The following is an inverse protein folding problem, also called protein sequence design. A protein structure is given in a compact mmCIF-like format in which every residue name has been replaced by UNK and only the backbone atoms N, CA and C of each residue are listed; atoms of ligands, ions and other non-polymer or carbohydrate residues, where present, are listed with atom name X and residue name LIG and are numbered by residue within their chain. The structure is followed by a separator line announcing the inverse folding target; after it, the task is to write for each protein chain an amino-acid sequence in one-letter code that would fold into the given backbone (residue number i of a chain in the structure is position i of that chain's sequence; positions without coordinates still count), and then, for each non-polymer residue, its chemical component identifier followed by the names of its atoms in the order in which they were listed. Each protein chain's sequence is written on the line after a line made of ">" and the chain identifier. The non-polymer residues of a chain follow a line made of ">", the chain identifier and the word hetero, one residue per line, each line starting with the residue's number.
data_IF_145365441830
#
_entry.id   IF_145365441830
#
_cell.length_a   1.000
_cell.length_b   1.000
_cell.length_c   1.000
_cell.angle_alpha   90.00
_cell.angle_beta   90.00
_cell.angle_gamma   90.00
#
_symmetry.space_group_name_H-M   'P 1'
#
loop_
_entity.id
_entity.type
_entity.pdbx_description
1 polymer ?
#
# COMPACT_ATOMS: atom_id res chain seq x y z
N UNK A 1 -20.39 15.64 13.47
CA UNK A 1 -19.45 15.40 14.66
C UNK A 1 -20.60 15.13 15.60
N UNK A 2 -20.15 15.34 17.06
CA UNK A 2 -21.22 14.87 18.46
C UNK A 2 -22.14 16.47 18.72
N UNK A 3 -21.83 17.42 17.60
CA UNK A 3 -22.19 18.57 18.16
C UNK A 3 -23.10 18.98 16.75
N UNK A 4 -23.66 18.18 15.81
CA UNK A 4 -24.12 17.63 14.94
C UNK A 4 -24.05 18.80 13.38
N UNK A 5 -22.41 18.89 13.49
CA UNK A 5 -21.60 19.67 12.13
C UNK A 5 -21.36 18.47 11.61
N UNK A 6 -21.13 18.81 10.27
CA UNK A 6 -21.46 17.73 8.64
C UNK A 6 -19.12 17.80 8.88
N UNK A 7 -19.01 16.22 9.23
CA UNK A 7 -17.43 15.80 8.85
C UNK A 7 -17.58 15.79 7.38
N UNK A 8 -16.78 16.49 6.70
CA UNK A 8 -15.90 16.60 5.64
C UNK A 8 -14.07 15.60 5.21
N UNK A 9 -14.28 14.60 4.64
CA UNK A 9 -12.96 14.31 4.58
C UNK A 9 -12.18 14.55 3.74
N UNK A 10 -11.07 15.03 3.02
CA UNK A 10 -10.16 15.26 2.51
C UNK A 10 -9.44 13.91 2.10
N UNK A 11 -9.51 13.70 0.34
CA UNK A 11 -9.04 12.41 0.03
C UNK A 11 -8.15 13.12 -1.07
N UNK A 12 -6.72 12.41 -0.84
CA UNK A 12 -5.48 12.83 -2.10
C UNK A 12 -5.50 11.52 -2.63
N UNK A 13 -5.44 11.87 -4.22
CA UNK A 13 -5.48 10.34 -5.11
C UNK A 13 -4.39 11.33 -5.88
N UNK A 14 -3.15 10.50 -6.56
CA UNK A 14 -2.50 10.83 -7.86
C UNK A 14 -2.83 11.04 -9.39
N UNK A 15 -2.32 12.53 -9.34
CA UNK A 15 -2.89 12.26 -11.19
C UNK A 15 -1.93 11.80 -12.01
N UNK A 16 -1.90 10.34 -12.68
CA UNK A 16 -0.94 9.78 -13.37
C UNK A 16 -0.56 10.33 -14.43
N UNK A 17 -1.50 10.94 -14.88
CA UNK A 17 -2.35 11.26 -16.19
C UNK A 17 -2.91 10.38 -17.08
N UNK A 18 -3.16 9.03 -16.47
CA UNK A 18 -4.75 8.17 -16.82
C UNK A 18 -5.65 8.62 -16.89
N UNK A 19 -6.65 8.24 -17.55
CA UNK A 19 -8.24 8.49 -17.94
C UNK A 19 -8.60 7.59 -16.71
N UNK A 20 -8.16 6.93 -16.20
CA UNK A 20 -8.99 6.18 -14.86
C UNK A 20 -8.68 6.68 -13.81
N UNK A 21 -7.92 7.47 -13.46
CA UNK A 21 -6.97 8.54 -12.05
C UNK A 21 -8.61 9.00 -11.57
N UNK A 22 -9.37 9.83 -12.51
CA UNK A 22 -10.60 10.65 -12.41
C UNK A 22 -11.74 9.55 -11.94
N UNK A 23 -12.07 8.67 -12.97
CA UNK A 23 -12.69 7.59 -12.81
C UNK A 23 -12.68 6.88 -11.20
N UNK A 24 -11.41 6.84 -10.96
CA UNK A 24 -11.38 5.88 -8.98
C UNK A 24 -11.91 6.87 -8.59
N UNK A 25 -11.31 8.18 -8.25
CA UNK A 25 -11.65 9.14 -8.03
C UNK A 25 -12.97 9.36 -7.11
N UNK A 26 -13.89 9.40 -8.44
CA UNK A 26 -15.12 9.54 -8.63
C UNK A 26 -16.40 8.15 -7.87
N UNK A 27 -15.67 6.99 -8.74
CA UNK A 27 -16.00 5.97 -7.89
C UNK A 27 -15.99 6.00 -6.00
N UNK A 28 -15.05 6.09 -5.87
CA UNK A 28 -14.60 6.15 -4.58
C UNK A 28 -15.74 7.23 -3.61
N UNK A 29 -15.64 8.41 -4.07
CA UNK A 29 -16.27 9.46 -3.47
C UNK A 29 -17.73 9.50 -3.49
N UNK A 30 -18.20 8.46 -4.71
CA UNK A 30 -19.85 8.53 -4.74
C UNK A 30 -20.16 7.39 -3.94
N UNK A 31 -19.54 6.21 -3.42
CA UNK A 31 -20.01 4.94 -2.87
C UNK A 31 -19.38 5.35 -1.15
N UNK A 32 -18.96 6.23 -1.09
CA UNK A 32 -18.51 7.03 0.46
C UNK A 32 -20.06 7.85 0.73
N UNK A 33 -20.31 8.75 -0.39
CA UNK A 33 -21.37 9.02 -0.26
C UNK A 33 -22.68 8.75 0.05
N UNK A 34 -22.70 7.75 -0.88
CA UNK A 34 -24.13 6.15 -0.50
C UNK A 34 -23.89 6.12 0.62
N UNK A 35 -23.15 5.71 1.46
CA UNK A 35 -23.16 5.17 2.84
C UNK A 35 -23.26 6.61 4.20
N UNK A 36 -23.33 7.52 3.47
CA UNK A 36 -23.72 9.19 4.34
C UNK A 36 -21.99 9.35 4.42
N UNK A 37 -21.14 9.20 4.08
CA UNK A 37 -19.37 9.75 4.30
C UNK A 37 -19.53 11.39 3.02
N UNK A 38 -19.29 12.31 4.01
CA UNK A 38 -19.35 13.18 2.91
C UNK A 38 -17.52 13.46 2.46
N UNK A 39 -17.22 12.71 1.27
CA UNK A 39 -15.76 12.92 1.25
C UNK A 39 -15.39 13.69 -0.16
N UNK A 40 -14.50 14.80 -0.05
CA UNK A 40 -13.94 15.62 -1.42
C UNK A 40 -12.61 15.44 -1.61
N UNK A 41 -12.56 15.48 -3.06
CA UNK A 41 -10.77 15.51 -3.33
C UNK A 41 -10.13 17.00 -2.10
N UNK A 42 -9.05 16.42 -2.12
CA UNK A 42 -8.09 18.03 -1.46
C UNK A 42 -8.08 18.22 -2.82
N UNK A 43 -7.80 20.12 -2.32
CA UNK A 43 -8.02 21.03 -2.93
C UNK A 43 -9.08 21.37 -4.42
N UNK A 44 -9.83 20.14 -4.09
CA UNK A 44 -10.87 19.84 -5.22
C UNK A 44 -10.24 19.00 -6.49
N UNK A 45 -9.23 18.62 -6.57
CA UNK A 45 -8.88 18.11 -7.71
C UNK A 45 -7.73 16.84 -7.41
N UNK A 46 -7.29 16.03 -8.63
CA UNK A 46 -6.17 15.25 -8.40
C UNK A 46 -4.95 15.93 -8.12
N UNK A 47 -3.97 15.35 -7.26
CA UNK A 47 -2.90 15.99 -6.72
C UNK A 47 -1.57 15.51 -8.08
N UNK A 48 -1.01 16.54 -8.32
CA UNK A 48 0.46 16.34 -9.30
C UNK A 48 0.93 15.22 -8.06
N UNK A 49 1.91 14.27 -8.92
CA UNK A 49 2.30 13.22 -8.30
C UNK A 49 3.63 13.93 -6.92
N UNK A 50 4.52 15.04 -7.81
CA UNK A 50 5.43 15.27 -6.14
C UNK A 50 4.63 15.99 -5.37
N UNK A 51 3.41 16.60 -5.50
CA UNK A 51 3.12 17.35 -4.26
C UNK A 51 2.41 16.36 -3.94
N UNK A 52 1.98 14.96 -4.06
CA UNK A 52 1.05 14.03 -3.16
C UNK A 52 2.60 13.67 -2.51
N UNK A 53 3.31 13.17 -3.43
CA UNK A 53 4.48 12.55 -2.42
C UNK A 53 5.02 13.68 -1.25
N UNK A 54 5.26 14.44 -1.67
CA UNK A 54 6.08 15.86 -0.16
C UNK A 54 4.99 15.40 0.37
N UNK A 55 3.45 16.01 0.20
CA UNK A 55 2.61 16.38 1.17
C UNK A 55 1.69 15.00 1.91
N UNK A 56 1.71 13.58 1.74
CA UNK A 56 1.61 12.81 2.50
C UNK A 56 3.00 12.60 3.27
N UNK A 57 3.96 12.48 2.85
CA UNK A 57 5.37 12.51 3.45
C UNK A 57 5.65 12.94 4.67
N UNK A 58 5.52 14.35 4.67
CA UNK A 58 5.03 15.58 5.30
C UNK A 58 4.64 15.90 6.60
N UNK A 59 3.61 14.84 6.51
CA UNK A 59 1.82 14.61 7.73
C UNK A 59 1.68 15.87 7.27
N UNK A 60 0.83 16.74 6.23
CA UNK A 60 -0.12 17.40 5.67
C UNK A 60 -1.33 17.01 6.62
N UNK A 61 -2.06 18.44 7.49
CA UNK A 61 -2.73 17.60 8.24
C UNK A 61 -4.40 17.71 7.29
N UNK A 62 -4.18 18.03 6.02
CA UNK A 62 -5.29 18.80 5.56
C UNK A 62 -5.87 17.28 4.21
N UNK A 63 -4.66 16.24 4.78
CA UNK A 63 -5.17 14.95 4.06
C UNK A 63 -5.56 14.05 5.46
N UNK A 64 -6.54 13.54 5.44
CA UNK A 64 -7.10 12.27 6.08
C UNK A 64 -7.10 11.34 5.20
N UNK A 65 -7.65 10.79 3.93
CA UNK A 65 -7.32 9.65 3.12
C UNK A 65 -6.48 10.20 1.67
N UNK A 66 -5.27 9.19 1.88
CA UNK A 66 -4.75 9.25 0.71
C UNK A 66 -5.00 7.65 -0.43
N UNK A 67 -4.66 7.59 -1.66
CA UNK A 67 -4.56 6.28 -2.14
C UNK A 67 -3.35 6.41 -2.34
N UNK A 68 -3.03 5.20 -2.05
CA UNK A 68 -1.09 4.96 -2.43
C UNK A 68 -1.25 3.33 -2.95
N UNK A 69 0.09 3.07 -3.60
CA UNK A 69 0.69 2.17 -4.13
C UNK A 69 1.93 1.82 -3.27
N UNK A 70 2.45 0.31 -3.24
CA UNK A 70 3.42 -0.34 -3.03
C UNK A 70 4.03 -1.04 -3.23
N UNK A 71 5.13 -1.29 -3.95
CA UNK A 71 5.96 -2.38 -4.10
C UNK A 71 6.76 -3.07 -3.21
N UNK A 72 6.09 -4.35 -3.07
CA UNK A 72 6.65 -5.26 -1.44
C UNK A 72 7.93 -5.71 -2.61
N UNK A 73 9.14 -5.61 -1.83
CA UNK A 73 9.94 -6.84 -1.84
C UNK A 73 9.75 -8.09 -1.49
N UNK A 74 10.75 -9.21 -1.59
CA UNK A 74 10.49 -10.66 -0.82
C UNK A 74 10.25 -10.58 0.41
N UNK A 75 10.46 -9.82 1.41
CA UNK A 75 10.69 -9.51 2.73
C UNK A 75 8.76 -9.47 2.93
N UNK A 76 7.89 -10.34 3.36
CA UNK A 76 6.91 -9.89 4.03
C UNK A 76 6.69 -9.37 5.00
N UNK A 77 7.62 -8.91 6.09
CA UNK A 77 7.75 -7.99 6.98
C UNK A 77 7.27 -6.72 6.38
N UNK A 78 6.22 -6.11 7.49
CA UNK A 78 5.87 -4.85 6.96
C UNK A 78 6.20 -3.81 8.25
N UNK A 79 6.93 -4.37 8.79
CA UNK A 79 7.53 -3.00 9.80
C UNK A 79 8.05 -1.90 9.74
N UNK A 80 8.39 -1.64 8.21
CA UNK A 80 9.21 -0.55 7.81
C UNK A 80 7.64 0.56 7.56
N UNK A 81 6.47 -0.13 7.19
CA UNK A 81 5.49 0.34 6.85
C UNK A 81 4.28 0.83 7.96
N UNK A 82 3.97 -0.04 9.11
CA UNK A 82 3.03 -0.19 9.66
C UNK A 82 4.16 -0.01 11.58
N UNK A 83 5.05 0.28 11.32
CA UNK A 83 5.74 0.09 12.99
C UNK A 83 5.99 1.72 13.49
N UNK A 84 5.83 1.44 14.82
CA UNK A 84 5.77 3.18 15.66
C UNK A 84 6.66 4.18 14.73
N UNK A 85 7.94 3.85 14.36
CA UNK A 85 9.09 4.78 14.14
C UNK A 85 9.56 4.08 12.75
N UNK A 86 8.73 3.48 12.04
CA UNK A 86 8.57 3.31 10.12
C UNK A 86 8.96 4.48 9.88
N UNK A 87 9.63 4.56 8.72
CA UNK A 87 9.45 6.03 8.42
C UNK A 87 8.89 5.80 7.13
N UNK A 88 8.41 4.70 6.39
CA UNK A 88 7.50 4.66 5.32
C UNK A 88 5.64 4.40 6.10
N UNK A 89 5.57 4.43 7.55
CA UNK A 89 4.80 4.70 8.04
C UNK A 89 3.91 5.66 7.69
N UNK A 90 3.23 5.97 6.20
CA UNK A 90 2.56 7.17 6.15
C UNK A 90 1.16 6.86 6.44
N UNK A 91 0.66 6.01 7.27
CA UNK A 91 -0.70 5.40 7.82
C UNK A 91 -0.76 6.53 9.22
N UNK A 92 0.42 6.62 9.95
CA UNK A 92 0.35 7.41 10.96
C UNK A 92 -0.23 6.88 12.50
N UNK A 93 -0.38 5.36 11.77
CA UNK A 93 -1.93 4.35 12.40
C UNK A 93 -0.46 3.19 13.04
N UNK A 94 -0.49 2.54 14.23
CA UNK A 94 0.28 1.40 14.72
C UNK A 94 -0.57 1.00 15.73
N UNK A 95 0.30 -0.20 16.44
CA UNK A 95 -0.46 -0.37 17.79
C UNK A 95 0.26 -1.49 18.08
N UNK A 96 0.30 -1.59 19.37
CA UNK A 96 1.09 -2.79 20.63
C UNK A 96 1.25 -3.84 19.69
N UNK A 97 -0.20 -4.61 19.70
CA UNK A 97 -0.35 -6.00 18.54
C UNK A 97 0.08 -6.07 17.50
N UNK A 98 0.78 -4.94 16.38
CA UNK A 98 1.65 -4.14 15.24
C UNK A 98 3.07 -4.85 15.86
N UNK A 99 3.91 -3.83 16.55
CA UNK A 99 4.64 -4.08 17.39
C UNK A 99 4.74 -5.44 17.94
N UNK A 100 4.25 -5.93 18.63
CA UNK A 100 4.37 -7.41 18.89
C UNK A 100 4.83 -8.31 17.34
N UNK A 101 3.74 -8.34 16.84
CA UNK A 101 3.93 -9.13 15.60
C UNK A 101 4.79 -9.08 14.61
N UNK A 102 6.06 -7.72 15.07
CA UNK A 102 7.35 -7.65 14.41
C UNK A 102 7.98 -8.22 14.81
N UNK A 103 7.99 -8.33 15.97
CA UNK A 103 9.34 -9.09 17.08
C UNK A 103 8.58 -10.50 17.15
N UNK A 104 7.71 -11.21 16.97
CA UNK A 104 7.41 -12.48 16.56
C UNK A 104 8.13 -12.62 15.58
N UNK A 105 7.77 -12.18 14.30
CA UNK A 105 8.42 -12.47 13.01
C UNK A 105 9.93 -12.40 13.06
N UNK A 106 10.52 -11.25 13.84
CA UNK A 106 12.01 -11.15 13.74
C UNK A 106 12.73 -12.45 14.52
N UNK A 107 11.55 -12.69 15.50
CA UNK A 107 12.57 -13.76 16.54
C UNK A 107 11.95 -15.63 16.02
N UNK A 108 11.04 -15.64 15.02
CA UNK A 108 10.56 -16.33 14.50
C UNK A 108 12.26 -17.48 13.50
N UNK A 109 11.91 -18.51 14.03
CA UNK A 109 13.16 -19.88 13.06
C UNK A 109 12.47 -19.67 11.71
N UNK A 110 13.41 -18.96 10.65
CA UNK A 110 13.16 -19.24 9.37
C UNK A 110 13.04 -20.41 8.64
N UNK A 111 13.29 -21.32 9.78
CA UNK A 111 13.50 -22.71 8.92
C UNK A 111 11.99 -23.65 9.69
N UNK A 112 11.85 -23.19 10.17
CA UNK A 112 10.51 -23.85 10.58
C UNK A 112 9.33 -22.79 10.34
N UNK A 113 8.84 -23.53 8.92
CA UNK A 113 7.60 -23.11 8.23
C UNK A 113 6.21 -22.81 8.54
N UNK A 114 6.18 -23.59 9.70
CA UNK A 114 4.81 -23.77 10.39
C UNK A 114 4.54 -22.55 11.65
N UNK A 115 5.81 -22.01 12.38
CA UNK A 115 6.16 -21.40 12.71
C UNK A 115 6.15 -20.09 12.67
N UNK A 116 7.14 -19.93 11.17
CA UNK A 116 7.26 -18.42 10.39
C UNK A 116 4.97 -18.18 9.98
N UNK A 117 4.28 -19.44 9.48
CA UNK A 117 3.34 -19.21 8.97
C UNK A 117 2.42 -18.65 9.74
N UNK A 118 2.20 -19.10 11.41
CA UNK A 118 1.68 -18.80 12.15
C UNK A 118 2.22 -17.37 12.80
N UNK A 119 3.63 -17.26 12.81
CA UNK A 119 3.93 -15.32 12.83
C UNK A 119 3.52 -14.49 12.06
N UNK A 120 3.00 -15.06 10.77
CA UNK A 120 2.69 -13.91 9.80
C UNK A 120 1.15 -13.83 9.80
N UNK A 121 0.64 -15.19 9.95
CA UNK A 121 -1.25 -15.27 10.16
C UNK A 121 -1.64 -14.28 11.31
N UNK A 122 -0.94 -14.39 12.43
CA UNK A 122 -0.88 -13.38 13.34
C UNK A 122 -1.18 -12.01 13.12
N UNK A 123 -0.21 -11.50 12.72
CA UNK A 123 -0.05 -9.73 11.70
C UNK A 123 -1.45 -9.87 11.05
N UNK A 124 -1.62 -10.65 9.72
CA UNK A 124 -2.47 -10.73 8.78
C UNK A 124 -4.19 -10.58 9.51
N UNK A 125 -4.20 -10.89 10.67
CA UNK A 125 -5.32 -11.26 11.79
C UNK A 125 -5.32 -9.63 12.16
N UNK A 126 -4.19 -8.99 12.71
CA UNK A 126 -4.48 -7.82 13.25
C UNK A 126 -4.51 -6.72 12.28
N UNK A 127 -3.86 -6.79 11.06
CA UNK A 127 -4.43 -6.24 10.18
C UNK A 127 -6.05 -6.02 9.45
N UNK A 128 -6.12 -7.18 9.86
CA UNK A 128 -7.91 -7.70 9.25
C UNK A 128 -8.80 -6.74 10.19
N UNK A 129 -8.22 -7.00 11.50
CA UNK A 129 -9.29 -5.96 12.68
C UNK A 129 -9.21 -4.71 12.70
N UNK A 130 -7.79 -4.16 12.20
CA UNK A 130 -7.48 -3.06 12.81
C UNK A 130 -8.02 -1.84 11.06
N UNK A 131 -7.55 -2.64 10.11
CA UNK A 131 -8.16 -1.70 9.08
C UNK A 131 -7.22 -0.41 8.52
N UNK A 132 -5.62 -0.18 8.89
CA UNK A 132 -4.83 0.55 8.75
C UNK A 132 -4.94 1.18 7.34
N UNK A 133 -5.27 0.03 6.38
CA UNK A 133 -5.40 0.58 5.38
C UNK A 133 -6.34 -0.57 4.23
N UNK A 134 -6.77 -0.04 3.53
CA UNK A 134 -7.78 -1.07 2.35
C UNK A 134 -7.07 -1.25 1.49
N UNK A 135 -7.05 -2.87 1.19
CA UNK A 135 -6.26 -3.01 -0.30
C UNK A 135 -7.10 -3.18 -1.40
N UNK A 136 -6.95 -2.87 -2.16
CA UNK A 136 -7.70 -2.53 -3.84
C UNK A 136 -7.31 -3.37 -4.70
N UNK A 137 -5.88 -3.85 -5.28
CA UNK A 137 -5.77 -4.85 -5.76
C UNK A 137 -4.31 -4.89 -6.29
N UNK A 138 -3.88 -6.04 -6.70
CA UNK A 138 -2.53 -6.31 -7.36
C UNK A 138 -2.29 -6.08 -8.73
N UNK A 139 -1.25 -5.20 -8.76
CA UNK A 139 -1.06 -4.94 -10.41
C UNK A 139 -0.44 -5.88 -11.06
N UNK A 140 -0.61 -6.23 -12.34
CA UNK A 140 0.16 -7.44 -13.06
C UNK A 140 0.57 -6.82 -13.94
N UNK A 141 2.05 -6.96 -13.68
CA UNK A 141 3.13 -6.81 -14.70
C UNK A 141 3.07 -7.84 -16.38
N UNK A 142 3.00 -7.04 -17.44
CA UNK A 142 2.67 -7.47 -18.59
C UNK A 142 4.30 -7.89 -18.88
N UNK A 143 5.30 -8.52 -19.64
CA UNK A 143 6.53 -8.25 -20.40
C UNK A 143 6.38 -9.11 -21.67
N UNK A 144 7.00 -7.99 -22.41
CA UNK A 144 7.03 -8.62 -23.69
C UNK A 144 8.52 -8.47 -24.00
N UNK A 145 8.34 -9.83 -24.62
CA UNK A 145 9.63 -10.18 -25.14
C UNK A 145 9.85 -10.46 -26.46
N UNK A 146 10.57 -10.39 -27.01
CA UNK A 146 11.24 -10.68 -28.92
C UNK A 146 11.07 -12.18 -28.88
N UNK A 147 10.87 -12.61 -29.82
CA UNK A 147 10.70 -13.74 -30.47
C UNK A 147 12.55 -14.44 -30.61
N UNK A 148 13.76 -13.50 -30.76
CA UNK A 148 14.68 -13.59 -31.24
C UNK A 148 15.27 -13.65 -29.73
N UNK A 149 14.78 -13.18 -28.74
CA UNK A 149 15.52 -13.30 -26.60
C UNK A 149 15.33 -14.73 -26.73
N UNK A 150 16.24 -15.79 -26.26
CA UNK A 150 16.42 -16.62 -26.11
C UNK A 150 16.70 -17.19 -24.41
N UNK A 151 16.06 -17.80 -23.58
CA UNK A 151 16.60 -17.87 -22.43
C UNK A 151 16.03 -17.14 -21.39
N UNK A 152 14.88 -16.41 -21.82
CA UNK A 152 14.60 -15.14 -21.22
C UNK A 152 13.73 -16.10 -20.17
N UNK A 153 13.95 -15.86 -18.73
CA UNK A 153 13.41 -16.72 -17.79
C UNK A 153 12.75 -15.60 -16.81
N UNK A 154 11.15 -15.15 -16.69
CA UNK A 154 10.83 -14.29 -15.74
C UNK A 154 10.35 -14.61 -14.38
N UNK A 155 10.89 -16.04 -14.10
CA UNK A 155 10.75 -16.42 -12.88
C UNK A 155 12.31 -16.49 -11.92
N UNK A 156 13.59 -16.44 -12.83
CA UNK A 156 14.40 -16.61 -12.47
C UNK A 156 14.63 -14.68 -12.16
N UNK A 157 14.52 -14.10 -12.82
CA UNK A 157 14.53 -12.62 -12.60
C UNK A 157 14.06 -12.09 -11.45
N UNK A 158 12.48 -12.68 -11.54
CA UNK A 158 11.91 -12.46 -10.14
C UNK A 158 12.59 -12.42 -8.64
N UNK A 159 13.24 -14.19 -9.03
CA UNK A 159 14.03 -14.66 -7.61
C UNK A 159 15.32 -13.97 -7.59
N UNK A 160 15.88 -13.27 -8.00
CA UNK A 160 16.72 -12.25 -8.37
C UNK A 160 18.31 -12.90 -9.42
N UNK A 161 18.20 -14.23 -9.81
CA UNK A 161 18.75 -15.12 -9.97
C UNK A 161 18.90 -14.58 -11.75
N UNK A 162 18.57 -13.75 -12.04
CA UNK A 162 18.94 -13.04 -13.65
C UNK A 162 20.42 -12.81 -13.98
N UNK A 163 21.03 -13.58 -14.79
CA UNK A 163 22.17 -13.16 -15.51
C UNK A 163 21.85 -12.79 -17.33
N UNK A 164 22.39 -11.61 -17.54
CA UNK A 164 22.45 -10.83 -18.50
C UNK A 164 22.97 -11.87 -19.65
N UNK A 165 24.02 -12.85 -19.12
CA UNK A 165 24.39 -13.52 -20.02
C UNK A 165 24.44 -14.63 -20.31
N UNK A 166 22.47 -15.15 -19.31
CA UNK A 166 22.33 -16.31 -20.17
C UNK A 166 21.37 -15.63 -21.05
N UNK A 167 21.43 -14.79 -21.70
CA UNK A 167 20.38 -14.19 -22.31
C UNK A 167 21.01 -14.06 -24.07
N UNK A 168 20.35 -14.93 -25.24
CA UNK A 168 20.74 -15.23 -26.43
C UNK A 168 20.11 -14.70 -27.29
#
# INVERSE_FOLDING_TARGET
>A
DKNGNKLTFNFAIRNTGQDFDQALADTFIKSWKEVGLNVVLNDGKLMAPKDFSQRVQSDDPSIEIFQGAWQYGTNPNRQELLGKKAPLNLYRYTTDAFEESFKVQATADMFDAKKLKEAYNKFDSEVAEELPFFPLSWDTSITWVNKRVKNYDLNKIKNGEFYLYNIE
#
